data_IF_506254350251
#
_entry.id   IF_506254350251
#
_cell.length_a   1.000
_cell.length_b   1.000
_cell.length_c   1.000
_cell.angle_alpha   90.00
_cell.angle_beta   90.00
_cell.angle_gamma   90.00
#
_symmetry.space_group_name_H-M   'P 1'
#
loop_
_entity.id
_entity.type
_entity.pdbx_description
1 polymer ?
#
# COMPACT_ATOMS: atom_id res chain seq x y z
N UNK A 1 3.16 -9.86 -18.33
CA UNK A 1 3.25 -8.93 -17.55
C UNK A 1 3.35 -8.59 -16.23
N UNK A 2 3.71 -7.29 -15.93
CA UNK A 2 3.89 -7.71 -14.57
C UNK A 2 2.40 -7.73 -13.50
N UNK A 3 2.49 -8.00 -12.43
CA UNK A 3 1.24 -7.98 -11.89
C UNK A 3 1.59 -6.57 -10.59
N UNK A 4 0.22 -5.90 -10.78
CA UNK A 4 0.11 -5.01 -10.13
C UNK A 4 -0.69 -4.66 -8.84
N UNK A 5 0.27 -4.52 -7.88
CA UNK A 5 0.09 -5.31 -6.19
C UNK A 5 0.44 -3.58 -5.42
N UNK A 6 -0.76 -3.38 -4.42
CA UNK A 6 -1.07 -2.25 -3.90
C UNK A 6 -0.32 -2.40 -2.81
N UNK A 7 0.29 -1.53 -1.77
CA UNK A 7 1.04 -1.76 -0.30
C UNK A 7 0.25 -0.84 0.32
N UNK A 8 -0.69 -1.70 1.18
CA UNK A 8 -0.91 -1.23 2.58
C UNK A 8 -0.08 -0.38 3.60
N UNK A 9 -0.42 0.49 4.50
CA UNK A 9 0.32 1.19 5.15
C UNK A 9 0.93 0.21 6.07
N UNK A 10 0.67 -0.47 6.46
CA UNK A 10 1.44 -1.54 7.53
C UNK A 10 2.39 -2.49 6.74
N UNK A 11 2.05 -2.52 5.45
CA UNK A 11 3.19 -2.90 4.57
C UNK A 11 4.36 -2.47 4.36
N UNK A 12 4.57 -0.97 4.28
CA UNK A 12 5.31 0.37 4.08
C UNK A 12 6.08 -0.02 5.29
N UNK A 13 5.62 0.34 6.60
CA UNK A 13 6.42 0.34 7.95
C UNK A 13 6.84 -0.91 8.09
N UNK A 14 6.64 -1.83 7.98
CA UNK A 14 7.44 -3.06 7.85
C UNK A 14 8.34 -3.49 7.14
N UNK A 15 8.35 -2.82 5.91
CA UNK A 15 9.00 -2.99 4.99
C UNK A 15 10.55 -1.84 5.02
N UNK A 16 10.28 -1.09 6.12
CA UNK A 16 11.19 0.41 6.27
C UNK A 16 11.91 0.17 7.97
N UNK A 17 11.02 -0.21 8.84
CA UNK A 17 11.39 -0.63 10.14
C UNK A 17 11.54 -2.03 10.84
N UNK A 18 11.50 -2.97 9.84
CA UNK A 18 11.67 -4.34 10.21
C UNK A 18 12.70 -5.11 9.39
N UNK A 19 13.18 -6.03 9.36
CA UNK A 19 13.78 -7.19 8.34
C UNK A 19 13.46 -8.06 8.22
N UNK A 20 12.26 -8.38 8.24
CA UNK A 20 11.44 -9.75 7.66
C UNK A 20 12.04 -10.17 5.98
N UNK A 21 12.71 -10.83 6.14
CA UNK A 21 13.00 -11.71 4.85
C UNK A 21 12.04 -11.89 3.76
N UNK A 22 10.20 -12.12 4.27
CA UNK A 22 9.63 -12.27 3.14
C UNK A 22 9.59 -11.01 2.16
N UNK A 23 9.96 -9.68 2.79
CA UNK A 23 9.47 -8.69 2.24
C UNK A 23 10.75 -8.91 1.45
N UNK A 24 12.04 -9.53 0.59
CA UNK A 24 12.93 -9.48 0.32
C UNK A 24 12.44 -10.44 -0.87
N UNK A 25 11.23 -11.02 -0.92
CA UNK A 25 10.73 -11.66 -2.68
C UNK A 25 9.51 -10.65 -3.07
N UNK A 26 9.25 -9.83 -2.50
CA UNK A 26 8.79 -8.40 -3.34
C UNK A 26 9.49 -8.00 -4.05
N UNK A 27 10.99 -7.13 -3.14
CA UNK A 27 11.66 -6.49 -3.93
C UNK A 27 12.49 -7.38 -5.30
N UNK A 28 12.82 -8.82 -4.75
CA UNK A 28 13.06 -9.61 -5.96
C UNK A 28 12.15 -9.66 -7.37
N UNK A 29 10.62 -9.91 -7.38
CA UNK A 29 10.03 -9.83 -8.25
C UNK A 29 9.98 -8.58 -8.58
N UNK A 30 9.96 -7.23 -8.29
CA UNK A 30 10.03 -6.21 -8.80
C UNK A 30 11.30 -5.79 -9.29
N UNK A 31 12.58 -6.30 -9.57
CA UNK A 31 13.96 -6.14 -10.09
C UNK A 31 14.11 -7.17 -11.44
N UNK A 32 13.34 -8.37 -10.73
CA UNK A 32 12.51 -9.47 -12.11
C UNK A 32 11.28 -8.86 -13.18
N UNK A 33 11.03 -7.59 -13.13
CA UNK A 33 10.13 -7.31 -13.58
C UNK A 33 8.19 -7.78 -13.51
N UNK A 34 8.60 -8.85 -12.23
CA UNK A 34 7.38 -9.44 -12.17
C UNK A 34 6.01 -8.72 -11.43
N UNK A 35 6.32 -7.52 -10.72
CA UNK A 35 5.68 -7.02 -9.65
C UNK A 35 5.75 -5.67 -10.23
N UNK A 36 4.69 -4.78 -9.94
CA UNK A 36 4.81 -3.06 -10.10
C UNK A 36 4.22 -2.63 -8.57
N UNK A 37 4.73 -2.26 -8.12
CA UNK A 37 4.10 -1.66 -6.51
C UNK A 37 3.65 -0.41 -6.53
N UNK A 38 2.41 0.18 -6.14
CA UNK A 38 1.51 1.20 -5.67
C UNK A 38 1.67 1.03 -4.11
N UNK A 39 1.37 2.75 -3.66
CA UNK A 39 0.34 2.63 -2.97
C UNK A 39 -0.21 4.63 -2.69
N UNK A 40 -0.21 4.88 -1.79
CA UNK A 40 -1.31 5.88 -1.98
C UNK A 40 -0.32 7.16 -1.16
N UNK A 41 -0.66 8.66 -1.98
CA UNK A 41 -0.14 9.96 -1.49
C UNK A 41 -0.45 9.62 0.53
N UNK A 42 -1.65 9.02 0.60
CA UNK A 42 -2.78 9.29 2.11
C UNK A 42 -1.33 8.49 3.13
N UNK A 43 -0.73 7.13 2.30
CA UNK A 43 0.47 6.30 3.07
C UNK A 43 1.34 7.27 3.50
N UNK A 44 1.40 8.64 3.34
CA UNK A 44 2.45 9.53 3.67
C UNK A 44 2.40 10.08 4.98
N UNK A 45 0.64 10.58 4.95
CA UNK A 45 -0.01 10.99 6.13
C UNK A 45 0.48 9.88 7.81
N UNK A 46 0.08 8.52 6.82
CA UNK A 46 -0.12 7.68 7.92
C UNK A 46 1.64 7.08 8.59
N UNK A 47 2.49 7.28 7.88
CA UNK A 47 3.79 7.09 8.11
C UNK A 47 4.51 8.13 8.97
N UNK A 48 4.19 9.05 8.52
CA UNK A 48 4.55 10.11 9.45
C UNK A 48 4.33 10.56 10.86
N UNK A 49 3.29 9.86 11.31
CA UNK A 49 2.50 10.12 12.85
C UNK A 49 4.00 9.28 13.83
N UNK A 50 4.54 8.38 13.60
CA UNK A 50 5.28 7.81 14.42
C UNK A 50 6.44 8.66 14.63
N UNK A 51 7.39 8.46 13.61
CA UNK A 51 8.62 9.50 13.43
C UNK A 51 8.23 11.11 14.34
N UNK A 52 7.21 11.78 13.98
CA UNK A 52 6.87 12.97 14.11
C UNK A 52 6.38 12.79 15.87
N UNK A 53 5.74 12.36 16.37
CA UNK A 53 5.58 11.86 17.72
C UNK A 53 6.68 11.72 18.55
N UNK A 54 7.83 10.40 17.81
CA UNK A 54 9.06 10.94 18.57
C UNK A 54 10.03 11.22 18.53
N UNK A 55 10.05 12.41 17.53
CA UNK A 55 11.23 13.28 17.13
C UNK A 55 12.35 12.66 16.41
N UNK A 56 11.62 11.26 15.77
CA UNK A 56 12.48 11.10 14.61
C UNK A 56 13.03 11.54 13.40
N UNK A 57 13.72 12.73 13.14
CA UNK A 57 13.94 13.23 11.81
C UNK A 57 14.59 12.27 10.80
N UNK A 58 15.15 11.64 11.59
CA UNK A 58 15.98 10.75 10.38
C UNK A 58 15.08 9.91 9.25
N UNK A 59 14.15 9.03 10.29
CA UNK A 59 13.01 8.32 9.94
C UNK A 59 12.23 9.17 9.19
N UNK A 60 11.57 10.30 9.42
CA UNK A 60 10.81 11.00 8.44
C UNK A 60 11.43 11.00 7.30
N UNK A 61 12.40 12.09 7.29
CA UNK A 61 13.07 12.33 6.01
C UNK A 61 13.52 11.41 5.25
N UNK A 62 13.35 9.64 6.01
CA UNK A 62 13.24 8.80 4.81
C UNK A 62 12.30 7.95 4.43
N UNK A 63 11.18 8.29 4.89
CA UNK A 63 9.59 8.19 4.25
C UNK A 63 9.50 8.91 3.63
N UNK A 64 9.47 10.21 3.38
CA UNK A 64 9.48 10.84 2.55
C UNK A 64 10.16 11.01 1.12
N UNK A 65 11.43 10.38 1.32
CA UNK A 65 12.34 9.93 -0.03
C UNK A 65 11.61 8.95 -0.52
N UNK A 66 11.29 7.83 0.29
CA UNK A 66 11.08 6.42 -0.43
C UNK A 66 9.38 6.63 -0.79
N UNK A 67 8.66 7.53 -0.11
CA UNK A 67 7.33 7.67 -1.09
C UNK A 67 7.56 8.83 -1.51
N UNK A 68 8.10 8.31 -3.05
CA UNK A 68 8.10 9.87 -4.40
C UNK A 68 8.30 8.54 -5.37
N UNK A 69 7.46 9.23 -6.11
CA UNK A 69 6.97 7.96 -7.39
C UNK A 69 8.63 7.29 -8.25
N UNK A 70 9.02 6.53 -8.14
CA UNK A 70 10.12 6.02 -9.19
C UNK A 70 10.00 5.14 -9.61
N UNK A 71 10.67 4.25 -10.51
CA UNK A 71 10.83 3.04 -10.81
C UNK A 71 10.64 1.97 -10.05
N UNK A 72 10.64 2.06 -8.84
CA UNK A 72 10.14 1.00 -7.83
C UNK A 72 8.92 0.92 -6.96
N UNK A 73 8.54 2.28 -7.12
CA UNK A 73 7.07 2.69 -6.40
C UNK A 73 6.45 3.73 -6.70
N UNK A 74 5.02 3.31 -7.61
CA UNK A 74 4.30 4.55 -7.87
C UNK A 74 3.19 4.40 -6.91
N UNK A 75 3.35 6.09 -6.14
CA UNK A 75 2.60 7.27 -4.95
C UNK A 75 1.49 7.53 -5.95
N UNK A 76 0.51 6.91 -5.91
CA UNK A 76 -1.08 7.41 -6.27
C UNK A 76 -1.65 8.71 -6.20
N UNK A 77 -1.77 9.98 -6.64
CA UNK A 77 -2.35 11.22 -5.90
C UNK A 77 -3.68 10.99 -6.05
N UNK A 78 -4.56 11.36 -4.48
CA UNK A 78 -5.63 11.00 -4.29
C UNK A 78 -6.11 12.48 -4.98
N UNK A 79 -7.11 11.76 -6.10
CA UNK A 79 -7.91 13.01 -6.50
C UNK A 79 -9.16 13.24 -6.52
N UNK A 80 -10.36 13.39 -6.83
CA UNK A 80 -11.88 14.08 -7.18
C UNK A 80 -12.27 12.31 -7.42
N UNK A 81 -11.68 11.21 -8.42
CA UNK A 81 -12.49 10.20 -8.87
C UNK A 81 -12.09 9.49 -7.16
N UNK A 82 -10.83 9.12 -7.09
CA UNK A 82 -10.51 8.68 -5.82
C UNK A 82 -11.71 8.55 -4.85
N UNK A 83 -11.92 9.77 -4.48
CA UNK A 83 -12.59 10.24 -3.24
C UNK A 83 -13.89 9.97 -3.48
N UNK A 84 -14.53 10.31 -5.07
CA UNK A 84 -15.72 9.74 -5.19
C UNK A 84 -15.68 8.18 -5.19
N UNK A 85 -14.95 7.07 -5.41
CA UNK A 85 -14.78 5.75 -5.21
C UNK A 85 -14.64 5.48 -3.73
N UNK A 86 -14.00 5.69 -3.13
CA UNK A 86 -14.15 6.10 -1.29
C UNK A 86 -15.20 6.26 -0.86
N UNK A 87 -15.95 7.21 -1.37
CA UNK A 87 -17.27 7.06 -0.98
C UNK A 87 -18.32 6.08 -1.19
N UNK A 88 -18.01 5.55 -2.47
CA UNK A 88 -18.62 4.45 -2.62
C UNK A 88 -18.95 3.38 -1.88
N UNK A 89 -17.54 2.74 -1.87
CA UNK A 89 -16.77 1.66 -1.04
C UNK A 89 -17.45 1.89 0.43
N UNK A 90 -16.89 3.04 0.96
CA UNK A 90 -17.93 3.34 2.67
C UNK A 90 -19.24 3.09 2.17
N UNK A 91 -20.31 3.66 1.94
CA UNK A 91 -21.89 3.61 1.85
C UNK A 91 -21.66 2.03 0.97
N UNK A 92 -21.12 0.97 0.06
CA UNK A 92 -21.46 -0.30 0.03
C UNK A 92 -21.33 -1.21 0.62
N UNK A 93 -19.83 -1.23 1.64
CA UNK A 93 -19.59 -1.73 2.68
C UNK A 93 -19.04 -1.77 3.54
N UNK A 94 -19.25 -0.30 4.34
CA UNK A 94 -19.05 0.25 5.88
C UNK A 94 -17.95 0.48 6.12
N UNK A 95 -17.11 0.26 5.03
CA UNK A 95 -15.44 0.32 5.33
C UNK A 95 -15.23 1.91 6.09
N UNK A 96 -13.89 1.99 6.75
CA UNK A 96 -13.40 3.14 7.79
C UNK A 96 -12.85 3.96 6.36
N UNK A 97 -13.04 5.18 6.40
CA UNK A 97 -12.23 6.16 5.46
C UNK A 97 -10.71 6.23 5.06
N UNK A 98 -9.92 5.89 6.14
CA UNK A 98 -8.14 5.17 5.46
C UNK A 98 -8.39 3.95 4.68
N UNK A 99 -9.14 2.95 5.10
CA UNK A 99 -8.93 1.76 4.47
C UNK A 99 -10.07 1.82 3.65
N UNK A 100 -11.21 2.43 2.84
CA UNK A 100 -11.61 2.98 1.58
C UNK A 100 -10.95 4.02 0.76
N UNK A 101 -10.03 4.67 1.38
CA UNK A 101 -9.27 5.46 0.16
C UNK A 101 -7.86 4.58 -0.12
N UNK A 102 -7.96 3.42 0.52
CA UNK A 102 -6.22 2.55 0.27
C UNK A 102 -7.20 1.66 -1.07
N UNK A 103 -8.25 1.20 -1.11
CA UNK A 103 -9.47 -0.02 -1.79
C UNK A 103 -9.26 0.93 -3.30
N UNK A 104 -9.66 2.29 -2.92
CA UNK A 104 -10.40 3.08 -4.25
C UNK A 104 -8.59 3.43 -4.75
N UNK A 105 -7.74 4.09 -4.11
CA UNK A 105 -6.47 3.98 -4.81
C UNK A 105 -6.03 2.20 -5.81
N UNK A 106 -6.09 1.59 -5.06
CA UNK A 106 -5.94 0.18 -5.40
C UNK A 106 -6.68 -0.22 -6.75
N UNK A 107 -7.81 -0.25 -6.89
CA UNK A 107 -8.55 -0.25 -7.74
C UNK A 107 -8.58 0.58 -9.24
N UNK A 108 -8.25 1.92 -8.84
CA UNK A 108 -7.81 3.15 -9.17
C UNK A 108 -6.49 2.99 -10.29
N UNK A 109 -5.81 2.76 -9.66
CA UNK A 109 -4.39 2.23 -10.65
C UNK A 109 -4.22 0.73 -11.62
N UNK A 110 -5.72 -0.03 -10.94
CA UNK A 110 -5.33 -1.40 -11.47
C UNK A 110 -4.88 -2.50 -10.79
N UNK A 111 -4.37 -2.48 -9.68
CA UNK A 111 -4.19 -2.91 -8.76
C UNK A 111 -5.14 -4.48 -8.77
N UNK A 112 -4.53 -5.81 -8.72
CA UNK A 112 -5.76 -6.92 -8.08
C UNK A 112 -5.43 -7.43 -7.07
N UNK A 113 -4.02 -7.38 -6.47
CA UNK A 113 -3.28 -7.69 -5.16
C UNK A 113 -3.32 -6.46 -4.23
N UNK A 114 -3.89 -6.99 -3.20
CA UNK A 114 -3.43 -5.92 -2.15
C UNK A 114 -2.64 -6.31 -0.82
N UNK A 115 -1.77 -5.97 -0.81
CA UNK A 115 -0.75 -6.65 0.37
C UNK A 115 -1.07 -6.15 1.75
N UNK A 116 -1.83 -6.64 2.76
CA UNK A 116 -2.06 -6.11 3.95
C UNK A 116 -2.39 -7.65 4.89
N UNK A 117 -1.96 -7.64 6.01
CA UNK A 117 -2.21 -8.24 7.13
C UNK A 117 -3.42 -8.37 8.48
N UNK A 118 -3.86 -7.03 7.66
CA UNK A 118 -5.81 -6.94 8.15
C UNK A 118 -6.40 -7.74 7.72
N UNK A 119 -6.84 -9.14 8.65
CA UNK A 119 -7.52 -10.02 8.33
C UNK A 119 -8.94 -9.47 8.20
N UNK A 120 -9.31 -8.00 8.78
CA UNK A 120 -10.74 -7.28 8.92
C UNK A 120 -11.35 -6.63 7.78
N UNK A 121 -9.93 -6.55 6.53
CA UNK A 121 -10.06 -5.62 6.02
C UNK A 121 -11.09 -6.30 4.81
N UNK A 122 -12.24 -5.72 4.54
CA UNK A 122 -13.21 -6.44 3.21
C UNK A 122 -12.54 -5.46 2.19
N UNK A 123 -12.47 -6.27 1.05
CA UNK A 123 -12.14 -6.57 -0.19
C UNK A 123 -13.08 -5.96 -1.61
N UNK A 124 -13.15 -4.81 -1.90
CA UNK A 124 -14.48 -4.88 -3.00
C UNK A 124 -14.03 -6.20 -3.93
N UNK A 125 -14.80 -6.27 -4.93
CA UNK A 125 -14.82 -6.75 -5.51
C UNK A 125 -13.62 -6.21 -6.57
N UNK A 126 -12.73 -7.40 -7.47
CA UNK A 126 -11.67 -7.21 -8.24
C UNK A 126 -10.18 -7.00 -7.35
N UNK A 127 -10.03 -6.79 -6.18
CA UNK A 127 -9.05 -7.00 -5.26
C UNK A 127 -9.26 -8.20 -4.71
N UNK A 128 -7.94 -8.99 -4.52
CA UNK A 128 -7.27 -9.62 -3.43
C UNK A 128 -6.52 -9.07 -2.51
N UNK A 129 -7.05 -9.91 -1.19
CA UNK A 129 -5.97 -9.25 -0.47
C UNK A 129 -4.80 -10.84 0.23
N UNK A 130 -3.81 -10.33 0.13
CA UNK A 130 -2.74 -11.51 0.41
C UNK A 130 -1.96 -10.71 1.79
N UNK A 131 -2.06 -11.71 2.81
CA UNK A 131 -1.53 -11.61 3.61
C UNK A 131 0.36 -11.66 3.76
N UNK A 132 0.64 -10.77 4.73
CA UNK A 132 2.72 -10.78 4.16
C UNK A 132 3.48 -12.16 4.36
N UNK A 133 2.45 -12.64 5.86
CA UNK A 133 2.98 -14.02 5.27
C UNK A 133 2.58 -15.01 4.78
N UNK A 134 1.64 -14.60 3.93
CA UNK A 134 1.74 -15.66 2.50
C UNK A 134 1.78 -15.22 1.27
N UNK A 135 2.69 -14.03 1.26
CA UNK A 135 3.59 -13.44 0.01
C UNK A 135 4.41 -14.65 -0.88
N UNK A 136 5.12 -15.47 0.14
CA UNK A 136 5.88 -16.71 -0.83
C UNK A 136 4.87 -17.72 -1.33
N UNK A 137 3.63 -18.20 -0.86
CA UNK A 137 2.59 -18.69 -1.69
C UNK A 137 1.77 -18.25 -2.35
N UNK A 138 1.34 -17.10 -2.67
CA UNK A 138 0.24 -16.48 -3.28
C UNK A 138 0.63 -15.66 -3.74
N UNK A 139 2.05 -15.45 -4.51
CA UNK A 139 3.01 -13.74 -5.37
C UNK A 139 3.40 -15.14 -6.19
#
# INVERSE_FOLDING_TARGET
>A
MARLIYLDTNFVIRFVESEDSSLLRVLEGTGAGLFELFTSEFTVAEVLVGPLKSGDQTLATYYEELLTTDDFLQVVPIDRVILRETARIRAQYGTRTPDAIHCATALGAGCSVFLSSDARLRMPPGLVRVALENIDSEL
#
